data_IF_195266157852
#
_entry.id   IF_195266157852
#
_cell.length_a   1.000
_cell.length_b   1.000
_cell.length_c   1.000
_cell.angle_alpha   90.00
_cell.angle_beta   90.00
_cell.angle_gamma   90.00
#
_symmetry.space_group_name_H-M   'P 1'
#
loop_
_entity.id
_entity.type
_entity.pdbx_description
1 polymer ?
#
# COMPACT_ATOMS: atom_id res chain seq x y z
N UNK A 1 40.30 38.18 38.06
CA UNK A 1 40.70 37.22 38.20
C UNK A 1 39.03 36.88 38.77
N UNK A 2 38.32 36.06 38.03
CA UNK A 2 38.42 34.64 37.36
C UNK A 2 37.69 34.59 36.15
N UNK A 3 37.94 34.61 35.03
CA UNK A 3 37.69 34.14 33.87
C UNK A 3 36.93 32.56 33.97
N UNK A 4 35.67 32.05 34.40
CA UNK A 4 34.96 30.71 33.23
C UNK A 4 34.01 31.09 34.43
N UNK A 5 32.74 31.43 32.90
CA UNK A 5 31.83 31.01 32.75
C UNK A 5 30.43 31.48 31.50
N UNK A 6 31.10 31.32 30.48
CA UNK A 6 30.79 31.29 29.11
C UNK A 6 30.85 29.98 28.46
N UNK A 7 30.56 28.81 28.95
CA UNK A 7 30.13 27.28 28.30
C UNK A 7 29.01 26.82 28.44
N UNK A 8 27.72 26.96 28.81
CA UNK A 8 26.58 26.09 28.52
C UNK A 8 25.63 27.01 27.66
N UNK A 9 25.69 27.18 26.48
CA UNK A 9 24.67 27.13 25.38
C UNK A 9 24.80 25.75 25.12
N UNK A 10 23.96 25.03 25.76
CA UNK A 10 23.05 23.87 25.32
C UNK A 10 22.22 24.22 23.72
N UNK A 11 22.99 23.60 22.79
CA UNK A 11 22.63 23.65 21.74
C UNK A 11 21.53 22.39 21.41
N UNK A 12 20.53 23.41 22.09
CA UNK A 12 19.11 22.69 21.61
C UNK A 12 18.59 22.61 20.18
N UNK A 13 18.81 21.34 19.40
CA UNK A 13 18.85 20.94 18.28
C UNK A 13 17.31 21.17 17.99
N UNK A 14 16.70 22.08 17.24
CA UNK A 14 15.77 22.32 17.05
C UNK A 14 15.26 20.69 15.91
N UNK A 15 14.48 19.35 16.66
CA UNK A 15 14.16 18.60 15.49
C UNK A 15 12.99 18.83 14.82
N UNK A 16 13.43 19.77 13.69
CA UNK A 16 12.46 20.62 12.61
C UNK A 16 11.45 19.77 12.22
N UNK A 17 9.88 19.13 13.52
CA UNK A 17 9.24 18.79 13.19
C UNK A 17 8.46 18.94 11.52
N UNK A 18 9.25 17.61 10.53
CA UNK A 18 8.52 17.91 9.57
C UNK A 18 7.14 17.54 9.52
N UNK A 19 5.69 18.19 9.12
CA UNK A 19 4.73 17.68 9.50
C UNK A 19 4.46 17.59 7.46
N UNK A 20 4.08 16.23 7.23
CA UNK A 20 3.16 15.52 6.41
C UNK A 20 2.11 15.34 6.45
N UNK A 21 1.33 15.14 4.85
CA UNK A 21 0.26 15.11 4.50
C UNK A 21 0.13 14.06 4.26
N UNK A 22 -1.39 13.01 4.73
CA UNK A 22 -1.45 11.88 4.26
C UNK A 22 -2.88 11.89 3.89
N UNK A 23 -3.44 11.35 3.04
CA UNK A 23 -4.75 11.06 2.27
C UNK A 23 -4.68 9.05 2.91
N UNK A 24 -6.12 9.20 4.09
CA UNK A 24 -6.58 7.95 4.75
C UNK A 24 -8.16 7.43 3.49
N UNK A 25 -7.30 6.34 3.80
CA UNK A 25 -8.50 5.22 2.73
C UNK A 25 -8.55 3.44 3.64
N UNK A 26 -9.79 2.93 3.35
CA UNK A 26 -9.99 1.94 4.04
C UNK A 26 -9.85 0.69 2.95
N UNK A 27 -9.54 -0.15 3.66
CA UNK A 27 -9.42 -1.70 2.51
C UNK A 27 -10.27 -2.38 4.14
N UNK A 28 -11.14 -3.12 3.24
CA UNK A 28 -11.87 -4.03 4.53
C UNK A 28 -11.90 -3.28 5.71
N UNK A 29 -11.59 -4.10 6.92
CA UNK A 29 -12.58 -2.94 7.96
C UNK A 29 -11.22 -2.22 8.97
N UNK A 30 -9.91 -1.63 8.33
CA UNK A 30 -8.86 -1.56 8.78
C UNK A 30 -8.44 -0.51 7.73
N UNK A 31 -7.94 1.26 8.34
CA UNK A 31 -7.77 2.40 7.86
C UNK A 31 -6.08 2.51 7.15
N UNK A 32 -5.57 2.74 6.27
CA UNK A 32 -4.39 3.06 5.95
C UNK A 32 -4.35 4.49 5.26
N UNK A 33 -2.98 5.07 5.13
CA UNK A 33 -2.86 5.60 4.88
C UNK A 33 -1.63 5.74 3.89
N UNK A 34 -1.43 6.79 2.82
CA UNK A 34 -0.42 7.16 1.70
C UNK A 34 0.03 8.49 1.43
N UNK A 35 1.20 8.88 1.67
CA UNK A 35 1.54 10.23 1.62
C UNK A 35 0.89 10.78 0.19
N UNK A 36 0.15 12.02 0.60
CA UNK A 36 -0.68 12.85 -0.26
C UNK A 36 0.17 13.17 -1.76
N UNK A 37 1.54 13.39 -1.43
CA UNK A 37 2.53 13.94 -2.68
C UNK A 37 2.42 12.48 -3.26
N UNK A 38 2.57 11.43 -3.20
CA UNK A 38 2.50 10.07 -4.08
C UNK A 38 1.42 9.86 -5.36
N UNK A 39 0.40 10.85 -4.84
CA UNK A 39 -1.26 10.39 -5.30
C UNK A 39 -1.05 11.85 -6.75
N UNK A 40 -1.59 11.08 -7.76
CA UNK A 40 -1.72 11.85 -8.72
C UNK A 40 -3.18 12.06 -9.16
N UNK A 41 -4.26 11.04 -8.91
CA UNK A 41 -5.83 11.39 -9.19
C UNK A 41 -6.37 10.38 -8.80
N UNK A 42 -7.51 10.34 -7.92
CA UNK A 42 -7.98 9.58 -7.54
C UNK A 42 -9.65 9.53 -8.27
N UNK A 43 -9.76 8.16 -8.83
CA UNK A 43 -11.26 7.56 -9.71
C UNK A 43 -12.01 6.65 -8.99
N UNK A 44 -13.09 7.03 -9.71
CA UNK A 44 -14.21 5.49 -9.36
C UNK A 44 -13.73 4.64 -9.69
N UNK A 45 -14.08 3.26 -9.33
CA UNK A 45 -13.27 1.93 -10.17
C UNK A 45 -14.55 1.81 -11.65
N UNK A 46 -13.26 1.30 -12.62
CA UNK A 46 -13.63 1.04 -14.13
C UNK A 46 -13.38 -0.31 -13.90
N UNK A 47 -13.99 -1.00 -15.35
CA UNK A 47 -13.43 -2.32 -15.54
C UNK A 47 -12.10 -2.25 -16.22
N UNK A 48 -11.18 -3.47 -15.34
CA UNK A 48 -10.16 -3.62 -15.90
C UNK A 48 -9.61 -4.60 -17.02
N UNK A 49 -8.55 -4.57 -18.02
CA UNK A 49 -8.44 -5.41 -18.97
C UNK A 49 -7.62 -6.33 -17.96
N UNK A 50 -7.87 -7.66 -17.81
CA UNK A 50 -7.14 -8.75 -17.15
C UNK A 50 -5.46 -8.96 -18.31
N UNK A 51 -4.37 -9.31 -17.43
CA UNK A 51 -3.12 -9.63 -18.05
C UNK A 51 -2.91 -10.73 -17.51
N UNK A 52 -2.39 -11.97 -18.53
CA UNK A 52 -2.14 -13.56 -18.38
C UNK A 52 -0.54 -13.40 -17.34
N UNK A 53 -0.61 -15.15 -16.99
CA UNK A 53 0.26 -14.63 -16.04
C UNK A 53 0.80 -13.91 -14.86
N UNK A 54 -0.06 -12.91 -14.19
CA UNK A 54 -0.14 -12.24 -13.42
C UNK A 54 -0.33 -12.55 -11.74
N UNK A 55 0.22 -12.14 -10.78
CA UNK A 55 -0.47 -12.92 -9.29
C UNK A 55 -2.17 -11.94 -9.15
N UNK A 56 -2.68 -12.66 -8.16
CA UNK A 56 -4.46 -12.49 -8.35
C UNK A 56 -4.74 -10.95 -7.53
N UNK A 57 -3.48 -10.83 -7.01
CA UNK A 57 -3.89 -9.39 -6.51
C UNK A 57 -3.66 -7.71 -7.54
N UNK A 58 -2.91 -8.86 -8.65
CA UNK A 58 -3.00 -7.91 -10.10
C UNK A 58 -4.29 -7.75 -10.74
N UNK A 59 -5.26 -7.04 -10.56
CA UNK A 59 -6.96 -6.73 -11.47
C UNK A 59 -6.57 -6.64 -12.66
N UNK A 60 -5.35 -6.41 -13.40
CA UNK A 60 -4.99 -6.24 -14.88
C UNK A 60 -4.62 -4.56 -14.53
N UNK A 61 -5.10 -3.88 -16.00
CA UNK A 61 -4.90 -2.70 -16.47
C UNK A 61 -5.93 -1.57 -16.83
N UNK A 62 -5.67 -0.77 -16.58
CA UNK A 62 -6.43 0.35 -17.12
C UNK A 62 -5.83 1.47 -18.12
N UNK A 63 -6.47 1.94 -19.40
CA UNK A 63 -5.94 3.24 -19.98
C UNK A 63 -6.74 4.66 -19.22
N UNK A 64 -4.97 5.35 -19.15
CA UNK A 64 -5.60 6.41 -18.42
C UNK A 64 -4.65 7.65 -19.73
N UNK A 65 -5.67 8.43 -20.22
CA UNK A 65 -5.44 9.47 -20.91
C UNK A 65 -4.21 8.69 -22.14
N UNK A 66 -4.10 7.34 -22.62
CA UNK A 66 -3.72 6.88 -23.44
C UNK A 66 -1.86 6.36 -22.89
N UNK A 67 -1.81 6.00 -21.52
CA UNK A 67 -1.05 5.47 -20.73
C UNK A 67 -1.80 4.29 -20.27
N UNK A 68 -1.14 2.99 -20.06
CA UNK A 68 -1.69 1.83 -19.53
C UNK A 68 -1.11 2.02 -18.09
N UNK A 69 -2.01 2.02 -17.40
CA UNK A 69 -1.91 1.95 -15.87
C UNK A 69 -2.08 0.00 -14.85
N UNK A 70 -1.20 -0.32 -14.11
CA UNK A 70 -1.52 -1.11 -13.80
C UNK A 70 -2.02 -1.01 -12.37
N UNK A 71 -3.22 -2.04 -12.00
CA UNK A 71 -4.19 -2.00 -10.78
C UNK A 71 -3.75 -3.17 -10.08
N UNK A 72 -2.99 -2.55 -8.60
CA UNK A 72 -3.10 -3.78 -7.72
C UNK A 72 -4.38 -3.49 -7.00
N UNK A 73 -4.64 -4.84 -6.21
CA UNK A 73 -5.60 -4.60 -5.33
C UNK A 73 -5.37 -5.08 -4.02
N UNK A 74 -5.42 -4.02 -3.01
CA UNK A 74 -4.60 -4.19 -1.90
C UNK A 74 -5.52 -5.29 -0.80
N UNK A 75 -6.69 -4.88 -0.56
CA UNK A 75 -7.16 -6.28 0.18
C UNK A 75 -6.68 -7.84 -0.79
N UNK A 76 -6.60 -8.08 -1.59
CA UNK A 76 -6.34 -9.48 -1.84
C UNK A 76 -4.25 -9.20 -1.34
N UNK A 77 -3.37 -8.01 -1.85
CA UNK A 77 -2.25 -8.34 -1.72
C UNK A 77 -2.14 -8.41 -0.40
N UNK A 78 -2.73 -7.79 0.63
CA UNK A 78 -2.93 -8.01 2.17
C UNK A 78 -3.42 -9.89 2.62
N UNK A 79 -3.81 -10.31 1.73
CA UNK A 79 -4.15 -11.39 2.15
C UNK A 79 -5.92 -12.08 2.61
N UNK A 80 -6.67 -11.10 2.37
CA UNK A 80 -7.86 -11.12 2.70
C UNK A 80 -8.95 -10.99 1.62
N UNK A 81 -8.39 -11.77 0.64
CA UNK A 81 -9.45 -12.32 -0.59
C UNK A 81 -9.68 -10.58 -1.80
N UNK A 82 -10.22 -11.20 -2.52
CA UNK A 82 -10.29 -10.07 -3.98
C UNK A 82 -11.50 -9.42 -3.45
N UNK A 83 -11.06 -8.19 -3.68
CA UNK A 83 -12.30 -7.12 -3.71
C UNK A 83 -12.99 -7.06 -4.89
N UNK A 84 -14.24 -7.60 -3.90
CA UNK A 84 -15.78 -7.56 -4.99
C UNK A 84 -15.64 -6.29 -5.78
N UNK A 85 -15.01 -5.49 -6.69
CA UNK A 85 -14.84 -4.33 -7.63
C UNK A 85 -16.55 -3.82 -7.31
N UNK A 86 -17.05 -2.68 -7.33
CA UNK A 86 -18.44 -1.75 -7.68
C UNK A 86 -18.10 -0.49 -7.64
N UNK A 87 -19.00 0.33 -8.36
CA UNK A 87 -18.77 1.67 -8.46
C UNK A 87 -18.35 2.82 -7.55
N UNK A 88 -18.64 2.25 -5.82
CA UNK A 88 -18.38 2.53 -5.40
C UNK A 88 -16.59 2.73 -4.30
N UNK A 89 -16.17 1.67 -5.01
CA UNK A 89 -14.24 1.29 -5.19
C UNK A 89 -13.96 2.53 -5.30
N UNK A 90 -12.67 2.78 -5.03
CA UNK A 90 -11.57 3.96 -5.91
C UNK A 90 -10.50 3.51 -6.27
N UNK A 91 -10.20 4.00 -6.99
CA UNK A 91 -8.61 3.57 -7.54
C UNK A 91 -7.71 4.96 -7.32
N UNK A 92 -6.90 5.18 -6.32
CA UNK A 92 -5.62 5.75 -6.33
C UNK A 92 -4.55 5.80 -7.39
N UNK A 93 -4.27 6.76 -8.28
CA UNK A 93 -3.39 6.50 -9.22
C UNK A 93 -1.88 7.09 -8.66
N UNK A 94 -1.31 6.57 -8.42
CA UNK A 94 0.36 7.10 -7.70
C UNK A 94 1.19 6.72 -8.01
N UNK A 95 2.51 7.55 -8.02
CA UNK A 95 3.60 8.01 -8.73
C UNK A 95 4.51 6.75 -7.58
N UNK A 96 4.92 5.71 -8.11
CA UNK A 96 6.38 4.96 -7.41
C UNK A 96 7.29 4.73 -8.44
N UNK A 97 8.32 5.95 -7.80
CA UNK A 97 9.60 5.84 -8.53
C UNK A 97 8.79 6.41 -9.96
N UNK A 98 9.60 6.08 -11.09
CA UNK A 98 9.15 6.89 -12.27
C UNK A 98 7.87 5.66 -12.80
N UNK A 99 7.26 4.89 -12.00
CA UNK A 99 6.40 4.60 -12.59
C UNK A 99 4.87 5.00 -12.25
N UNK A 100 3.46 4.70 -12.91
CA UNK A 100 2.16 5.30 -12.54
C UNK A 100 1.87 3.99 -12.64
N UNK A 101 1.07 3.67 -11.00
CA UNK A 101 0.27 2.84 -10.86
C UNK A 101 -0.65 2.53 -10.10
N UNK A 102 -1.79 1.88 -10.05
CA UNK A 102 -3.30 2.28 -9.68
C UNK A 102 -3.03 0.93 -8.06
N UNK A 103 -4.50 1.78 -6.89
CA UNK A 103 -4.27 0.61 -6.02
C UNK A 103 -5.60 0.82 -5.67
N UNK A 104 -6.24 0.25 -5.95
CA UNK A 104 -7.75 -0.40 -5.48
C UNK A 104 -8.53 -0.43 -4.04
N UNK A 105 -9.06 0.39 -3.60
CA UNK A 105 -9.20 0.51 -1.95
C UNK A 105 -10.69 0.57 -2.27
N UNK A 106 -11.46 0.24 -0.74
CA UNK A 106 -12.64 0.29 -0.61
C UNK A 106 -13.59 1.45 -0.88
N UNK A 107 -12.66 2.76 0.02
CA UNK A 107 -12.93 3.99 0.07
C UNK A 107 -12.01 5.40 0.36
N UNK A 108 -11.84 6.37 -0.02
CA UNK A 108 -11.26 7.32 0.83
C UNK A 108 -11.76 7.80 1.69
N UNK A 109 -10.89 8.28 2.73
CA UNK A 109 -11.84 8.85 4.20
C UNK A 109 -11.11 10.36 4.14
N UNK A 110 -10.17 10.40 4.29
CA UNK A 110 -9.68 12.14 5.00
C UNK A 110 -8.31 12.18 4.36
N UNK A 111 -7.92 13.52 4.81
CA UNK A 111 -6.50 13.95 5.10
C UNK A 111 -6.07 14.82 6.44
N UNK A 112 -5.22 13.73 6.52
CA UNK A 112 -4.38 14.04 7.97
C UNK A 112 -2.91 14.59 7.94
N UNK A 113 -2.69 15.29 9.01
CA UNK A 113 -1.31 16.23 9.00
C UNK A 113 -0.64 15.38 10.03
N UNK A 114 0.49 14.77 9.77
CA UNK A 114 1.09 14.24 10.99
C UNK A 114 2.28 14.38 10.50
N UNK A 115 2.87 14.90 11.93
CA UNK A 115 4.76 15.34 12.37
C UNK A 115 5.49 13.99 12.49
N UNK A 116 6.42 14.19 12.04
CA UNK A 116 7.40 12.85 11.73
C UNK A 116 8.03 12.16 13.29
N UNK A 117 7.59 13.01 14.48
CA UNK A 117 7.57 12.25 15.65
C UNK A 117 6.42 11.55 15.90
N UNK A 118 5.50 12.02 15.05
CA UNK A 118 3.89 10.95 15.58
C UNK A 118 3.75 9.52 14.88
N UNK A 119 5.20 9.16 14.21
CA UNK A 119 5.34 8.02 13.51
C UNK A 119 5.63 7.24 14.37
N UNK A 120 5.34 5.95 14.57
CA UNK A 120 5.94 4.89 15.45
C UNK A 120 5.84 3.69 14.41
N UNK A 121 7.25 3.23 15.05
CA UNK A 121 7.17 2.12 14.43
C UNK A 121 6.76 0.99 14.58
N UNK A 122 6.35 -0.10 13.53
CA UNK A 122 5.88 -1.13 13.56
C UNK A 122 6.76 -1.78 14.51
N UNK A 123 5.99 -2.47 16.22
CA UNK A 123 6.46 -3.15 16.82
C UNK A 123 6.91 -4.92 15.60
N UNK A 124 8.31 -5.47 16.33
CA UNK A 124 9.20 -6.58 15.64
C UNK A 124 8.18 -7.88 15.76
N UNK A 125 6.97 -7.88 14.92
CA UNK A 125 6.63 -9.11 15.18
C UNK A 125 6.95 -9.79 14.16
N UNK A 126 7.57 -11.02 14.56
CA UNK A 126 8.61 -12.33 13.93
C UNK A 126 7.16 -12.71 12.86
N UNK A 127 6.60 -12.07 12.16
CA UNK A 127 5.96 -12.61 10.87
C UNK A 127 6.58 -13.34 9.95
N UNK A 128 6.63 -14.86 9.56
CA UNK A 128 7.15 -15.49 9.10
C UNK A 128 6.89 -15.12 7.65
N UNK A 129 5.96 -14.32 7.28
CA UNK A 129 5.29 -13.96 5.87
C UNK A 129 5.36 -12.97 5.06
N UNK A 130 6.42 -12.14 5.58
CA UNK A 130 7.29 -10.83 4.68
C UNK A 130 5.96 -9.83 4.21
N UNK A 131 4.70 -10.08 5.02
CA UNK A 131 3.44 -8.98 4.69
C UNK A 131 3.61 -7.73 6.03
N UNK A 132 4.65 -7.78 6.54
CA UNK A 132 5.10 -7.00 7.39
C UNK A 132 6.17 -6.22 7.00
N UNK A 133 6.60 -5.92 5.77
CA UNK A 133 7.52 -4.73 5.14
C UNK A 133 6.68 -3.88 4.52
N UNK A 134 5.60 -4.19 4.32
CA UNK A 134 4.90 -3.18 2.86
C UNK A 134 4.23 -1.46 4.31
N UNK A 135 4.19 -2.01 5.61
CA UNK A 135 4.23 -0.86 6.01
C UNK A 135 5.15 0.20 6.56
N UNK A 136 5.35 1.42 6.81
CA UNK A 136 5.95 2.50 7.02
C UNK A 136 5.86 2.43 8.38
N UNK A 137 5.08 2.58 9.10
CA UNK A 137 4.58 2.99 10.88
C UNK A 137 3.17 2.64 10.84
N UNK A 138 2.51 3.41 11.89
CA UNK A 138 1.48 3.48 12.55
C UNK A 138 1.09 4.66 12.95
N UNK A 139 0.18 5.46 13.27
CA UNK A 139 -0.16 6.92 13.45
C UNK A 139 -1.55 6.97 13.94
N UNK A 140 -1.46 7.19 15.43
CA UNK A 140 -2.62 7.11 16.65
C UNK A 140 -2.95 8.86 16.38
N UNK A 141 -4.59 8.88 15.39
CA UNK A 141 -5.42 9.86 15.22
C UNK A 141 -6.29 9.90 16.73
N UNK A 142 -6.86 10.74 16.96
CA UNK A 142 -7.85 10.84 18.27
C UNK A 142 -8.95 9.90 18.56
N UNK A 143 -9.02 9.28 17.42
CA UNK A 143 -9.89 8.12 17.87
C UNK A 143 -9.73 6.50 17.23
N UNK A 144 -9.11 6.52 16.22
CA UNK A 144 -8.60 5.41 15.35
C UNK A 144 -6.99 5.62 14.93
N UNK A 145 -6.75 4.40 14.99
CA UNK A 145 -5.23 4.16 14.32
C UNK A 145 -5.05 3.72 12.95
N UNK A 146 -4.50 4.42 12.51
CA UNK A 146 -4.10 4.66 10.96
C UNK A 146 -2.27 3.70 10.81
N UNK A 147 -2.19 2.70 9.43
CA UNK A 147 -1.43 2.86 9.27
C UNK A 147 -1.17 3.11 7.85
N UNK A 148 0.41 3.43 8.23
CA UNK A 148 1.28 4.19 6.76
C UNK A 148 1.67 2.86 5.97
N UNK A 149 1.10 2.93 4.64
CA UNK A 149 2.16 2.29 3.63
C UNK A 149 3.32 2.95 3.33
N UNK A 150 4.67 1.49 2.93
CA UNK A 150 5.36 2.20 1.82
C UNK A 150 4.91 1.72 0.39
N UNK A 151 4.30 2.48 -0.59
CA UNK A 151 3.84 2.25 -1.74
C UNK A 151 5.66 1.80 -2.67
N UNK A 152 6.87 2.01 -2.36
CA UNK A 152 7.40 1.10 -2.95
C UNK A 152 7.70 -0.45 -2.38
N UNK A 153 7.03 -0.85 -1.20
CA UNK A 153 7.20 -2.11 -0.97
C UNK A 153 5.55 -3.02 -1.34
N UNK A 154 4.48 -2.14 -1.45
CA UNK A 154 3.25 -3.05 -1.89
C UNK A 154 3.80 -2.72 -3.39
N UNK A 155 4.61 -2.49 -3.71
CA UNK A 155 4.41 -2.20 -5.63
C UNK A 155 5.93 -3.11 -5.92
N UNK A 156 6.51 -3.83 -5.01
CA UNK A 156 8.17 -4.27 -5.10
C UNK A 156 8.19 -5.33 -5.75
N UNK A 157 7.57 -6.59 -5.73
CA UNK A 157 7.04 -7.52 -6.14
C UNK A 157 6.70 -7.19 -8.02
N UNK A 158 5.72 -6.50 -7.80
CA UNK A 158 4.74 -6.08 -8.89
C UNK A 158 5.83 -5.15 -10.24
N UNK A 159 6.59 -4.94 -9.50
CA UNK A 159 7.54 -4.28 -10.50
C UNK A 159 8.30 -4.99 -11.24
N UNK A 160 9.04 -5.62 -10.64
CA UNK A 160 9.88 -7.13 -11.00
C UNK A 160 9.03 -7.82 -12.33
N UNK A 161 7.92 -8.28 -11.57
CA UNK A 161 6.75 -8.42 -12.49
C UNK A 161 6.43 -8.14 -14.08
N UNK A 162 6.47 -6.95 -13.92
CA UNK A 162 6.13 -6.01 -15.11
C UNK A 162 7.39 -6.21 -15.86
N UNK A 163 8.50 -5.71 -15.10
CA UNK A 163 10.03 -5.67 -16.10
C UNK A 163 10.18 -7.44 -16.47
N UNK A 164 9.60 -8.10 -16.40
CA UNK A 164 9.61 -9.91 -16.59
C UNK A 164 10.76 -10.24 -15.76
N UNK A 165 10.94 -9.89 -14.72
CA UNK A 165 11.42 -11.07 -13.65
C UNK A 165 10.14 -11.42 -12.35
N UNK A 166 9.88 -12.70 -12.98
CA UNK A 166 8.77 -13.75 -12.45
C UNK A 166 9.28 -13.62 -10.97
N UNK A 167 9.45 -13.53 -9.97
CA UNK A 167 10.06 -14.76 -9.00
C UNK A 167 9.63 -15.65 -8.79
N UNK A 168 10.69 -17.11 -8.36
CA UNK A 168 10.17 -18.34 -8.46
C UNK A 168 8.66 -18.56 -7.33
N UNK A 169 8.46 -17.80 -6.22
CA UNK A 169 7.82 -17.73 -5.11
C UNK A 169 6.08 -17.83 -5.65
N UNK A 170 6.42 -16.72 -6.87
CA UNK A 170 4.81 -16.24 -7.38
C UNK A 170 4.07 -17.63 -8.35
N UNK A 171 5.08 -18.28 -8.61
CA UNK A 171 4.26 -19.28 -9.73
C UNK A 171 3.37 -20.72 -9.08
N UNK A 172 3.81 -20.73 -7.78
CA UNK A 172 3.29 -21.60 -7.21
C UNK A 172 2.05 -21.32 -6.10
N UNK A 173 1.90 -19.71 -5.81
CA UNK A 173 0.18 -20.23 -5.32
C UNK A 173 -0.66 -20.18 -6.06
N UNK A 174 -0.31 -19.73 -7.71
CA UNK A 174 -1.14 -19.94 -8.69
C UNK A 174 -1.90 -21.43 -9.06
N UNK A 175 -1.18 -22.46 -8.63
CA UNK A 175 -1.52 -23.78 -8.89
C UNK A 175 -1.98 -24.54 -7.50
N UNK A 176 -2.10 -23.95 -6.26
CA UNK A 176 -2.49 -24.63 -5.40
C UNK A 176 -4.13 -24.03 -5.21
N UNK A 177 -4.26 -22.65 -5.82
CA UNK A 177 -5.78 -22.38 -5.78
C UNK A 177 -6.80 -22.38 -6.98
N UNK A 178 -5.73 -23.08 -8.25
CA UNK A 178 -6.67 -23.46 -9.15
C UNK A 178 -6.99 -25.21 -8.68
N UNK A 179 -6.64 -26.13 -7.95
CA UNK A 179 -6.56 -27.14 -7.72
C UNK A 179 -7.51 -26.94 -6.26
N UNK A 180 -8.00 -26.09 -5.68
CA UNK A 180 -9.10 -26.33 -4.55
C UNK A 180 -10.55 -26.02 -5.73
N UNK A 181 -10.77 -25.16 -6.65
CA UNK A 181 -11.29 -25.12 -7.26
C UNK A 181 -12.30 -26.16 -7.90
N UNK A 182 -11.24 -26.81 -8.49
CA UNK A 182 -11.31 -28.10 -9.58
C UNK A 182 -12.24 -29.43 -8.22
N UNK A 183 -11.50 -29.53 -7.54
CA UNK A 183 -12.18 -30.17 -6.66
C UNK A 183 -14.02 -30.42 -5.88
N UNK A 184 -13.82 -29.18 -5.81
CA UNK A 184 -15.28 -28.74 -6.03
C UNK A 184 -16.63 -29.06 -6.90
N UNK A 185 -15.90 -29.17 -7.92
CA UNK A 185 -17.18 -29.17 -8.96
C UNK A 185 -17.34 -30.76 -9.35
N UNK A 186 -16.61 -31.75 -8.64
CA UNK A 186 -17.02 -33.30 -9.17
C UNK A 186 -18.12 -33.59 -8.02
N UNK A 187 -18.25 -32.83 -7.01
CA UNK A 187 -19.15 -34.01 -5.84
C UNK A 187 -20.57 -33.66 -5.92
N UNK A 188 -21.07 -32.80 -7.48
CA UNK A 188 -22.83 -32.95 -7.33
C UNK A 188 -23.03 -33.68 -8.98
N UNK A 189 -23.34 -34.98 -8.35
CA UNK A 189 -23.94 -35.64 -9.11
C UNK A 189 -25.04 -37.37 -8.87
#
# INVERSE_FOLDING_TARGET
MDRHDFDSIEKVASQDNVVMQFITFTVHDQEYAIEITTIREIKGWSNTTSLPNTPAYMRGVINLRGAVVPILDLRCRFGLGLTQASKNNVVMIVRVADRVMGILADAVSDIINVSSDEIRPIPSIDLTDGNNTVLQGIVNTENRMVAILSLDRVFDHTIDILDGHIPEGVLKSNAEDDAKQNDKALDVT
#
